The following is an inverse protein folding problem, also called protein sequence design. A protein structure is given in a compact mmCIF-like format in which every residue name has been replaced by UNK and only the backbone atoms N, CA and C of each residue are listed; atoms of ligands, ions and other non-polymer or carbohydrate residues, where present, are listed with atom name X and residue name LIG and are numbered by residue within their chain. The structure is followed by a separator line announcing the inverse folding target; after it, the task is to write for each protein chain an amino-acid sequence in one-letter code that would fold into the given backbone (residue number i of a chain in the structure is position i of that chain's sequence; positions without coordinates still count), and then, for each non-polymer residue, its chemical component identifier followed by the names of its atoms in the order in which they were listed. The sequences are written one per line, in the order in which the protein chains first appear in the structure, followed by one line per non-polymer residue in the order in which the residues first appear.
data_IF_624227092998
#
_entry.id   IF_624227092998
#
_cell.length_a   1.000
_cell.length_b   1.000
_cell.length_c   1.000
_cell.angle_alpha   90.00
_cell.angle_beta   90.00
_cell.angle_gamma   90.00
#
_symmetry.space_group_name_H-M   'P 1'
#
loop_
_entity.id
_entity.type
_entity.pdbx_description
1 polymer ?
#
# COMPACT_ATOMS: atom_id res chain seq x y z
N UNK A 1 1.32 34.82 23.03
CA UNK A 1 1.00 33.99 23.60
C UNK A 1 0.45 33.17 23.06
N UNK A 2 1.15 32.29 22.21
CA UNK A 2 0.43 31.77 21.11
C UNK A 2 -0.38 30.71 21.41
N UNK A 3 -1.46 30.66 21.40
CA UNK A 3 -2.50 29.48 21.44
C UNK A 3 -2.26 28.60 20.68
N UNK A 4 -1.63 27.40 20.86
CA UNK A 4 -1.68 26.30 19.95
C UNK A 4 -3.47 25.63 19.80
N UNK A 5 -3.78 25.08 18.87
CA UNK A 5 -5.52 24.76 18.85
C UNK A 5 -5.01 23.42 19.63
N UNK A 6 -5.58 22.87 20.00
CA UNK A 6 -5.94 21.40 20.78
C UNK A 6 -6.10 20.90 19.64
N UNK A 7 -6.37 21.00 18.87
CA UNK A 7 -7.07 20.00 17.42
C UNK A 7 -6.71 20.78 16.05
N UNK A 8 -6.33 20.11 15.08
CA UNK A 8 -6.26 20.79 13.71
C UNK A 8 -7.43 21.37 13.13
N UNK A 9 -8.42 20.67 13.32
CA UNK A 9 -9.97 20.87 13.00
C UNK A 9 -9.92 22.59 12.42
N UNK A 10 -9.74 23.49 13.58
CA UNK A 10 -10.51 24.89 13.16
C UNK A 10 -9.31 25.73 12.43
N UNK A 11 -7.89 24.95 12.53
CA UNK A 11 -6.68 25.59 11.86
C UNK A 11 -7.11 25.32 10.00
N UNK A 12 -7.19 24.01 10.05
CA UNK A 12 -8.20 23.47 8.72
C UNK A 12 -9.01 24.69 7.81
N UNK A 13 -10.04 24.70 8.99
CA UNK A 13 -11.18 25.56 8.66
C UNK A 13 -10.99 27.07 7.85
N UNK A 14 -9.81 27.41 8.72
CA UNK A 14 -9.42 28.98 8.35
C UNK A 14 -8.48 28.82 7.42
N UNK A 15 -7.80 27.85 6.82
CA UNK A 15 -6.60 27.71 5.79
C UNK A 15 -7.23 27.59 4.84
N UNK A 16 -8.79 26.86 4.81
CA UNK A 16 -9.62 26.78 3.37
C UNK A 16 -9.98 28.22 2.89
N UNK A 17 -9.95 29.01 3.66
CA UNK A 17 -10.41 30.65 3.04
C UNK A 17 -9.03 31.47 2.21
N UNK A 18 -8.15 30.76 2.49
CA UNK A 18 -6.81 31.51 2.27
C UNK A 18 -5.93 30.43 1.29
N UNK A 19 -6.01 29.48 1.06
CA UNK A 19 -5.13 28.72 0.13
C UNK A 19 -4.78 28.77 -0.93
N UNK A 20 -6.39 29.47 -1.75
CA UNK A 20 -6.33 29.55 -2.92
C UNK A 20 -5.33 30.91 -3.31
N UNK A 21 -4.88 31.94 -2.18
CA UNK A 21 -4.31 32.96 -2.40
C UNK A 21 -2.77 32.90 -2.01
N UNK A 22 -1.94 31.40 -1.52
CA UNK A 22 -1.39 31.21 -0.81
C UNK A 22 -0.28 31.16 -2.23
N UNK A 23 0.95 31.58 -2.31
CA UNK A 23 2.10 31.15 -3.31
C UNK A 23 2.55 30.07 -3.15
N UNK A 24 3.03 29.53 -4.57
CA UNK A 24 3.12 27.86 -4.41
C UNK A 24 4.43 27.44 -3.30
N UNK A 25 5.21 28.17 -2.64
CA UNK A 25 6.70 28.07 -2.31
C UNK A 25 5.84 27.96 -0.54
N UNK A 26 4.96 29.09 -0.22
CA UNK A 26 4.52 29.02 0.72
C UNK A 26 4.53 27.30 1.82
N UNK A 27 5.65 26.92 2.69
CA UNK A 27 5.02 25.93 3.31
C UNK A 27 5.05 25.87 4.56
N UNK A 28 4.84 26.79 5.32
CA UNK A 28 3.96 26.91 6.54
C UNK A 28 2.97 27.78 6.79
N UNK A 29 1.70 28.04 7.15
CA UNK A 29 0.45 29.18 7.31
C UNK A 29 -0.05 28.91 8.36
N UNK A 30 0.49 30.34 9.42
CA UNK A 30 -0.08 30.79 10.70
C UNK A 30 -1.38 31.61 10.73
N UNK A 31 -2.21 30.71 11.51
CA UNK A 31 -3.84 31.43 11.42
C UNK A 31 -3.60 32.10 12.70
N UNK A 32 -4.44 32.80 13.49
CA UNK A 32 -5.20 33.31 14.26
C UNK A 32 -6.56 32.63 14.81
N UNK A 33 -6.45 32.76 16.02
CA UNK A 33 -7.92 32.06 17.08
C UNK A 33 -8.57 32.21 16.12
N UNK A 34 -8.86 33.59 15.81
CA UNK A 34 -10.08 34.22 15.14
C UNK A 34 -9.74 33.91 13.82
N UNK A 35 -8.76 33.25 13.06
CA UNK A 35 -9.32 33.16 11.88
C UNK A 35 -8.44 33.93 10.89
N UNK A 36 -8.19 34.94 11.15
CA UNK A 36 -6.94 36.14 10.54
C UNK A 36 -5.68 35.20 10.01
N UNK A 37 -5.02 35.76 9.10
CA UNK A 37 -4.07 35.15 8.49
C UNK A 37 -2.61 36.33 9.12
N UNK A 38 -1.75 35.37 9.75
CA UNK A 38 -0.79 35.99 10.71
C UNK A 38 -0.16 35.94 9.89
N UNK A 39 0.55 34.79 9.43
CA UNK A 39 2.48 34.62 8.93
C UNK A 39 2.00 33.17 7.67
N UNK A 40 3.40 33.76 7.06
CA UNK A 40 3.14 32.41 6.11
C UNK A 40 4.94 32.55 5.94
N UNK A 41 5.65 30.98 5.68
CA UNK A 41 7.07 30.95 6.04
C UNK A 41 6.89 30.10 4.20
N UNK A 42 7.98 30.50 3.69
CA UNK A 42 9.00 30.18 2.58
C UNK A 42 10.11 29.53 2.85
N UNK A 43 10.36 29.39 4.57
CA UNK A 43 12.03 28.74 4.73
C UNK A 43 11.36 26.95 4.53
N UNK A 44 12.45 26.52 3.88
CA UNK A 44 12.42 25.47 3.75
C UNK A 44 12.48 24.07 4.68
N UNK A 45 13.02 25.11 5.27
CA UNK A 45 12.93 23.91 6.77
C UNK A 45 11.23 23.49 7.39
N UNK A 46 10.64 24.56 7.23
CA UNK A 46 9.21 24.51 7.74
C UNK A 46 8.60 23.67 6.48
N UNK A 47 9.21 22.96 5.80
CA UNK A 47 8.15 22.07 4.79
C UNK A 47 8.32 20.64 5.18
N UNK A 48 7.19 20.79 5.87
CA UNK A 48 6.96 18.87 5.95
C UNK A 48 6.16 18.07 5.10
N UNK A 49 6.59 18.47 3.97
CA UNK A 49 5.98 17.95 2.87
C UNK A 49 7.42 16.77 2.30
N UNK A 50 7.01 15.30 2.65
CA UNK A 50 7.99 14.31 2.26
C UNK A 50 7.85 14.39 1.12
N UNK A 51 8.80 15.14 0.29
CA UNK A 51 8.67 14.88 -1.56
C UNK A 51 9.47 13.52 -1.81
N UNK A 52 9.18 12.37 -1.03
CA UNK A 52 9.68 11.43 -1.38
C UNK A 52 9.14 10.17 -2.97
N UNK A 53 8.17 10.75 -3.01
CA UNK A 53 7.59 9.91 -4.24
C UNK A 53 7.02 10.81 -5.39
N UNK A 54 7.64 10.44 -6.53
CA UNK A 54 7.21 11.11 -7.59
C UNK A 54 6.03 10.83 -8.39
N UNK A 55 5.07 11.60 -8.96
CA UNK A 55 3.87 11.04 -10.18
C UNK A 55 4.36 10.67 -11.29
N UNK A 56 3.82 10.13 -11.79
CA UNK A 56 3.73 9.43 -13.11
C UNK A 56 2.45 9.50 -13.91
N UNK A 57 2.21 10.04 -15.20
CA UNK A 57 1.11 10.07 -15.77
C UNK A 57 0.86 8.62 -16.31
N UNK A 58 -0.25 8.25 -16.02
CA UNK A 58 -0.93 7.08 -16.52
C UNK A 58 0.03 6.36 -18.42
N UNK A 59 -0.62 7.49 -19.32
CA UNK A 59 0.10 7.90 -20.57
C UNK A 59 1.59 7.45 -20.61
N UNK A 60 2.66 7.52 -19.84
CA UNK A 60 3.78 7.44 -19.37
C UNK A 60 4.25 6.09 -19.15
N UNK A 61 3.19 5.38 -19.21
CA UNK A 61 3.52 3.87 -18.44
C UNK A 61 3.25 3.00 -19.86
N UNK A 62 4.04 2.16 -20.49
CA UNK A 62 3.59 0.85 -21.21
C UNK A 62 3.51 -0.49 -20.56
N UNK A 63 2.78 -1.18 -21.12
CA UNK A 63 1.80 -2.17 -20.36
C UNK A 63 2.52 -3.32 -20.94
N UNK A 64 3.48 -3.96 -20.61
CA UNK A 64 4.27 -5.39 -21.22
C UNK A 64 3.64 -6.55 -20.70
N UNK A 65 2.58 -7.03 -19.54
CA UNK A 65 1.91 -7.60 -19.60
C UNK A 65 1.27 -7.94 -18.00
N UNK A 66 0.14 -9.04 -17.91
CA UNK A 66 -0.81 -9.00 -16.51
C UNK A 66 -0.51 -9.59 -15.96
N UNK A 67 0.17 -9.29 -14.92
CA UNK A 67 0.53 -10.33 -13.78
C UNK A 67 -0.66 -11.03 -12.67
N UNK A 68 -1.82 -10.40 -12.59
CA UNK A 68 -2.96 -10.27 -11.57
C UNK A 68 -3.96 -9.90 -12.10
N UNK A 69 -4.90 -10.17 -11.39
CA UNK A 69 -6.24 -9.22 -11.19
C UNK A 69 -5.68 -7.62 -10.51
N UNK A 70 -5.64 -6.18 -11.09
CA UNK A 70 -5.36 -5.10 -10.86
C UNK A 70 -3.90 -5.22 -10.90
N UNK A 71 -3.18 -6.05 -11.38
CA UNK A 71 -1.76 -5.47 -11.68
C UNK A 71 -1.32 -5.97 -13.03
N UNK A 72 -0.60 -5.06 -13.21
CA UNK A 72 -0.17 -5.25 -14.68
C UNK A 72 1.59 -5.21 -14.35
N UNK A 73 2.32 -5.42 -15.15
CA UNK A 73 3.78 -5.10 -15.58
C UNK A 73 3.66 -4.42 -16.51
N UNK A 74 4.10 -3.05 -16.53
CA UNK A 74 4.93 -1.76 -17.22
C UNK A 74 6.16 -1.38 -17.29
N UNK A 75 6.11 -0.94 -18.58
CA UNK A 75 7.72 -0.22 -18.63
C UNK A 75 7.50 1.82 -18.60
N UNK A 76 7.97 1.99 -17.88
CA UNK A 76 8.30 3.58 -17.90
C UNK A 76 9.23 4.48 -19.32
N UNK A 77 8.02 4.97 -20.16
CA UNK A 77 8.61 5.74 -21.59
C UNK A 77 10.12 6.09 -20.78
N UNK A 78 9.60 7.16 -20.35
CA UNK A 78 10.98 7.42 -19.71
C UNK A 78 12.08 7.22 -18.97
N UNK A 79 12.24 6.01 -18.48
CA UNK A 79 12.66 4.70 -17.90
C UNK A 79 13.30 3.26 -18.56
N UNK A 80 14.24 3.14 -18.56
CA UNK A 80 14.49 1.54 -19.44
C UNK A 80 13.73 0.50 -18.39
N UNK A 81 14.07 0.36 -16.97
CA UNK A 81 13.56 -0.68 -15.96
C UNK A 81 12.23 -0.86 -16.22
N UNK A 82 11.87 -2.06 -16.10
CA UNK A 82 10.35 -2.61 -15.49
C UNK A 82 10.05 -2.42 -14.42
N UNK A 83 8.57 -2.12 -14.25
CA UNK A 83 7.86 -2.21 -13.08
C UNK A 83 6.55 -2.47 -12.95
N UNK A 84 5.90 -2.95 -11.56
CA UNK A 84 4.69 -3.26 -11.52
C UNK A 84 3.90 -2.16 -11.04
N UNK A 85 3.02 -1.73 -12.03
CA UNK A 85 1.49 -0.97 -11.90
C UNK A 85 0.87 -2.20 -10.92
N UNK A 86 0.23 -1.33 -10.00
CA UNK A 86 -1.11 -1.78 -9.15
C UNK A 86 -2.12 -1.12 -9.02
N UNK A 87 -3.37 -1.04 -9.54
CA UNK A 87 -4.47 -0.17 -9.81
C UNK A 87 -4.52 0.01 -7.73
N UNK A 88 -4.43 1.25 -7.89
CA UNK A 88 -4.56 1.59 -5.55
C UNK A 88 -6.26 2.25 -5.66
N UNK A 89 -6.87 0.92 -5.00
CA UNK A 89 -7.73 1.28 -4.27
C UNK A 89 -7.65 1.72 -2.85
N UNK A 90 -6.84 1.86 -2.57
CA UNK A 90 -6.28 1.24 -1.19
C UNK A 90 -5.05 2.89 -0.41
N UNK A 91 -5.92 3.76 -0.43
CA UNK A 91 -5.04 5.63 -0.20
C UNK A 91 -4.36 5.10 1.50
N UNK A 92 -5.12 3.94 2.06
CA UNK A 92 -4.27 3.60 3.11
C UNK A 92 -3.12 3.07 3.21
N UNK A 93 -3.14 2.05 2.33
CA UNK A 93 -1.92 0.97 1.86
C UNK A 93 -0.60 1.78 1.12
N UNK A 94 -1.08 2.87 0.23
CA UNK A 94 0.17 3.74 -0.32
C UNK A 94 0.23 4.69 0.72
N UNK A 95 -0.20 5.62 1.40
CA UNK A 95 0.26 6.32 2.50
C UNK A 95 1.01 5.89 3.14
N UNK A 96 0.82 4.18 4.19
CA UNK A 96 1.65 3.65 4.88
C UNK A 96 3.01 3.76 3.99
N UNK A 97 2.90 3.10 3.29
CA UNK A 97 4.30 2.42 2.25
C UNK A 97 4.94 3.81 1.85
N UNK A 98 4.33 4.49 1.79
CA UNK A 98 5.17 6.29 1.38
C UNK A 98 5.92 6.68 2.71
N UNK A 99 5.71 6.42 3.63
CA UNK A 99 6.24 6.81 5.28
C UNK A 99 6.88 5.56 5.67
N UNK A 100 6.76 4.63 5.04
CA UNK A 100 7.64 3.08 5.70
C UNK A 100 9.33 3.81 5.15
N UNK A 101 10.38 3.77 6.55
CA UNK A 101 11.30 3.80 6.02
C UNK A 101 12.18 2.96 4.73
N UNK A 102 13.01 3.14 3.92
CA UNK A 102 13.89 2.46 3.34
C UNK A 102 14.47 1.39 3.66
N UNK A 103 14.20 -0.17 3.25
CA UNK A 103 14.34 -1.06 3.93
C UNK A 103 14.57 -2.43 2.72
N UNK A 104 15.53 -3.05 2.88
CA UNK A 104 16.09 -3.62 1.77
C UNK A 104 14.79 -5.32 1.59
N UNK A 105 14.15 -5.65 2.61
CA UNK A 105 13.19 -6.54 2.43
C UNK A 105 12.03 -5.90 2.39
N UNK A 106 12.10 -5.32 2.37
CA UNK A 106 10.11 -4.39 1.84
C UNK A 106 10.58 -4.30 0.09
N UNK A 107 9.45 -4.36 -0.19
CA UNK A 107 9.44 -3.57 -2.31
C UNK A 107 9.49 -2.22 -1.87
N UNK A 108 10.27 -2.05 -2.62
CA UNK A 108 10.36 -0.19 -2.84
C UNK A 108 9.04 0.32 -3.43
N UNK A 109 8.28 0.81 -3.11
CA UNK A 109 7.55 2.00 -3.55
C UNK A 109 7.94 3.03 -4.64
N UNK A 110 7.97 2.66 -6.10
CA UNK A 110 8.29 3.69 -7.02
C UNK A 110 7.77 5.48 -7.00
N UNK A 111 6.64 5.08 -7.69
CA UNK A 111 5.91 6.38 -8.73
C UNK A 111 4.31 6.19 -7.96
N UNK A 112 3.92 7.00 -7.85
CA UNK A 112 2.24 7.57 -7.78
C UNK A 112 1.99 7.75 -9.27
N UNK A 113 0.99 6.39 -9.69
CA UNK A 113 0.39 7.28 -11.32
C UNK A 113 -0.85 7.63 -11.34
N UNK A 114 -0.78 8.85 -11.78
CA UNK A 114 -1.95 9.38 -11.50
C UNK A 114 -2.83 9.58 -13.16
N UNK A 115 -4.11 9.79 -13.40
CA UNK A 115 -4.64 10.10 -14.74
C UNK A 115 -4.22 11.73 -15.08
N UNK A 116 -4.65 11.17 -16.60
CA UNK A 116 -4.16 13.02 -17.07
C UNK A 116 -5.64 13.43 -17.91
N UNK A 117 -6.78 13.40 -16.99
CA UNK A 117 -7.58 13.84 -16.81
C UNK A 117 -8.29 14.48 -15.99
N UNK A 118 -8.14 13.97 -14.66
CA UNK A 118 -7.91 15.27 -13.50
C UNK A 118 -6.94 14.88 -12.83
N UNK A 119 -5.58 14.94 -12.85
CA UNK A 119 -4.73 14.42 -12.22
C UNK A 119 -4.95 13.63 -10.93
N UNK A 120 -6.16 12.93 -10.95
CA UNK A 120 -6.31 11.80 -9.77
C UNK A 120 -5.62 10.59 -9.40
N UNK A 121 -5.30 9.75 -8.50
CA UNK A 121 -4.13 8.91 -8.13
C UNK A 121 -5.30 7.48 -8.62
N UNK A 122 -4.24 6.69 -9.72
CA UNK A 122 -5.27 5.85 -10.02
C UNK A 122 -4.35 4.36 -9.71
N UNK A 123 -3.05 4.47 -9.19
CA UNK A 123 -2.35 2.93 -8.69
C UNK A 123 -0.75 3.84 -8.49
N UNK A 124 -0.44 3.26 -7.76
CA UNK A 124 1.57 2.79 -7.77
C UNK A 124 2.18 1.97 -8.63
N UNK A 125 3.03 2.08 -8.28
CA UNK A 125 4.49 1.39 -9.43
C UNK A 125 5.39 1.14 -8.25
N UNK A 126 5.73 0.12 -8.14
CA UNK A 126 6.86 -0.75 -7.49
C UNK A 126 8.12 -1.46 -8.32
N UNK A 127 8.91 -1.90 -7.98
CA UNK A 127 10.16 -2.26 -8.57
C UNK A 127 9.50 -4.06 -8.56
N UNK A 128 9.70 -4.54 -10.11
CA UNK A 128 9.78 -5.58 -10.69
C UNK A 128 10.54 -6.61 -10.44
N UNK A 129 10.27 -7.42 -9.32
CA UNK A 129 11.37 -8.67 -8.88
C UNK A 129 11.20 -9.92 -9.60
N UNK A 130 11.85 -10.62 -10.58
CA UNK A 130 11.50 -11.66 -11.05
C UNK A 130 11.40 -12.70 -10.63
N UNK A 131 12.31 -12.61 -9.89
CA UNK A 131 11.73 -14.37 -9.03
C UNK A 131 10.66 -14.61 -8.30
N UNK A 132 9.83 -13.67 -8.57
CA UNK A 132 8.09 -13.89 -7.92
C UNK A 132 8.15 -14.11 -6.70
N UNK A 133 6.37 -14.58 -6.55
CA UNK A 133 6.29 -15.22 -4.99
C UNK A 133 6.52 -16.61 -4.75
N UNK A 134 6.66 -16.63 -3.57
CA UNK A 134 6.42 -17.92 -3.08
C UNK A 134 5.52 -18.83 -3.38
N UNK A 135 4.05 -18.21 -3.34
CA UNK A 135 3.11 -18.96 -4.07
C UNK A 135 3.43 -19.40 -5.58
N UNK A 136 4.02 -18.44 -6.51
CA UNK A 136 3.54 -18.67 -7.83
C UNK A 136 4.71 -19.77 -7.76
N UNK A 137 5.70 -19.85 -7.59
CA UNK A 137 6.81 -20.84 -7.53
C UNK A 137 7.10 -21.97 -6.36
N UNK A 138 5.85 -22.94 -6.68
CA UNK A 138 5.99 -24.40 -5.66
C UNK A 138 7.48 -25.06 -5.43
N UNK A 139 8.17 -24.81 -6.53
CA UNK A 139 9.30 -25.60 -6.70
C UNK A 139 10.09 -25.43 -5.96
N UNK A 140 10.13 -23.54 -5.58
CA UNK A 140 11.29 -22.99 -4.96
C UNK A 140 12.06 -23.76 -3.63
N UNK A 141 13.08 -23.60 -3.54
CA UNK A 141 13.66 -24.15 -2.11
C UNK A 141 14.03 -23.35 -0.84
N UNK A 142 12.76 -22.79 0.13
CA UNK A 142 13.05 -22.22 0.91
C UNK A 142 14.28 -22.65 2.29
N UNK A 143 14.71 -20.97 1.96
CA UNK A 143 16.50 -21.53 2.59
C UNK A 143 16.40 -20.54 4.34
N UNK A 144 16.59 -21.54 5.18
CA UNK A 144 16.39 -20.36 6.67
C UNK A 144 17.16 -19.17 6.50
N UNK A 145 18.30 -18.60 5.76
CA UNK A 145 18.39 -17.36 5.28
C UNK A 145 17.30 -16.30 5.30
N UNK A 146 16.19 -16.74 4.53
CA UNK A 146 14.69 -15.91 4.22
C UNK A 146 14.09 -15.86 5.24
N UNK A 147 14.06 -17.07 6.02
CA UNK A 147 13.56 -17.32 7.53
C UNK A 147 13.79 -15.91 8.10
N UNK A 148 15.15 -15.73 8.67
CA UNK A 148 15.84 -14.88 9.36
C UNK A 148 15.45 -13.62 8.83
N UNK A 149 16.16 -13.38 7.50
CA UNK A 149 15.52 -12.16 6.70
C UNK A 149 14.12 -11.52 7.34
N UNK A 150 12.93 -12.65 6.49
CA UNK A 150 10.95 -12.35 7.15
C UNK A 150 11.41 -11.74 8.29
N UNK A 151 12.00 -13.26 9.45
CA UNK A 151 11.44 -12.47 10.82
C UNK A 151 12.47 -11.01 11.04
N UNK A 152 13.35 -10.77 10.73
CA UNK A 152 14.11 -9.05 11.03
C UNK A 152 13.15 -8.30 10.57
N UNK A 153 12.70 -8.34 9.34
CA UNK A 153 11.90 -7.64 8.70
C UNK A 153 10.76 -7.07 9.63
N UNK A 154 9.63 -8.00 9.77
CA UNK A 154 8.70 -8.13 10.47
C UNK A 154 9.43 -7.36 12.18
N UNK A 155 10.52 -8.00 12.65
CA UNK A 155 10.73 -7.16 13.67
C UNK A 155 11.17 -5.46 13.67
N UNK A 156 11.56 -5.12 12.62
CA UNK A 156 11.63 -3.59 12.48
C UNK A 156 10.46 -3.09 12.36
N UNK A 157 9.65 -3.81 11.20
CA UNK A 157 8.44 -3.11 11.18
C UNK A 157 7.45 -3.29 12.66
N UNK A 158 7.33 -3.79 13.60
CA UNK A 158 6.77 -3.96 14.56
C UNK A 158 7.89 -3.27 15.66
N UNK A 159 8.60 -2.97 15.62
CA UNK A 159 9.25 -2.55 17.08
C UNK A 159 9.74 -0.88 16.79
N UNK A 160 10.25 -0.77 15.35
CA UNK A 160 10.50 0.68 14.84
C UNK A 160 9.38 1.71 14.47
N UNK A 161 8.82 1.48 13.52
CA UNK A 161 7.92 2.45 13.15
C UNK A 161 6.14 2.14 13.89
N UNK A 162 6.20 0.67 14.75
CA UNK A 162 4.70 0.06 15.28
C UNK A 162 3.87 -0.53 14.39
N UNK A 163 4.17 -0.74 13.33
CA UNK A 163 3.70 -1.10 12.28
C UNK A 163 3.16 -2.74 12.55
N UNK A 164 2.15 -3.33 12.35
CA UNK A 164 1.73 -4.76 11.85
C UNK A 164 1.68 -5.30 10.51
N UNK A 165 2.06 -6.01 9.72
CA UNK A 165 1.71 -6.22 8.27
C UNK A 165 0.18 -6.77 8.16
N UNK A 166 -0.23 -7.63 8.91
CA UNK A 166 -1.25 -8.60 9.28
C UNK A 166 -1.66 -9.82 8.14
N UNK A 167 -1.01 -9.67 7.11
CA UNK A 167 -0.70 -10.78 6.28
C UNK A 167 0.13 -11.26 5.73
N UNK A 168 1.36 -11.92 6.41
CA UNK A 168 2.63 -12.23 6.08
C UNK A 168 2.09 -13.87 5.45
N UNK A 169 2.27 -14.03 4.03
CA UNK A 169 1.88 -15.26 3.98
C UNK A 169 2.08 -15.30 2.19
N UNK A 170 2.87 -16.22 1.88
CA UNK A 170 3.49 -16.73 0.35
C UNK A 170 3.10 -16.21 -0.41
N UNK A 171 1.91 -15.72 -0.83
CA UNK A 171 1.47 -14.69 -2.12
C UNK A 171 1.72 -13.59 -1.50
N UNK A 172 2.42 -12.91 -0.61
CA UNK A 172 3.11 -11.82 -0.12
C UNK A 172 4.73 -11.45 0.28
N UNK A 173 5.34 -12.66 -0.48
CA UNK A 173 6.61 -12.81 -0.07
C UNK A 173 7.43 -13.34 -1.55
N UNK A 174 8.42 -11.91 -2.17
CA UNK A 174 8.91 -12.32 -2.73
C UNK A 174 10.29 -12.47 -2.55
N UNK A 175 11.01 -13.26 -3.63
CA UNK A 175 12.29 -13.67 -3.80
C UNK A 175 13.16 -12.80 -4.93
N UNK A 176 14.01 -12.29 -4.51
CA UNK A 176 15.19 -11.49 -5.48
C UNK A 176 15.87 -12.52 -5.45
N UNK A 177 16.38 -13.28 -6.64
CA UNK A 177 17.33 -14.20 -6.70
C UNK A 177 18.48 -13.90 -7.26
N UNK A 178 18.91 -12.09 -7.77
CA UNK A 178 19.82 -12.00 -7.98
C UNK A 178 20.50 -11.75 -6.74
N UNK A 179 19.73 -10.88 -5.73
CA UNK A 179 20.27 -10.46 -4.53
C UNK A 179 20.53 -11.97 -3.26
N UNK A 180 19.73 -12.99 -3.72
CA UNK A 180 18.88 -14.15 -3.10
C UNK A 180 18.48 -13.60 -1.87
N UNK A 181 17.52 -12.52 -1.61
CA UNK A 181 17.13 -12.08 -0.69
C UNK A 181 15.56 -12.05 -0.61
N UNK A 182 14.71 -12.35 1.02
CA UNK A 182 14.01 -12.16 0.94
C UNK A 182 12.91 -11.00 0.62
N UNK A 183 11.88 -10.47 0.20
CA UNK A 183 10.93 -9.42 0.43
C UNK A 183 9.73 -9.49 0.80
N UNK A 184 9.36 -8.55 1.82
CA UNK A 184 7.40 -8.27 1.81
C UNK A 184 6.86 -7.28 1.55
N UNK A 185 5.61 -7.38 1.19
CA UNK A 185 4.78 -5.96 0.12
C UNK A 185 3.59 -6.98 0.12
N UNK A 186 2.15 -5.62 0.07
CA UNK A 186 1.21 -5.92 -0.24
C UNK A 186 0.49 -5.66 1.34
N UNK A 187 0.82 -4.33 1.48
CA UNK A 187 0.27 -3.72 3.60
C UNK A 187 -1.22 -3.12 3.47
N UNK A 188 -1.77 -3.79 2.48
CA UNK A 188 -3.20 -3.31 2.30
C UNK A 188 -3.86 -3.71 3.47
N UNK A 189 -3.25 -5.01 4.18
CA UNK A 189 -3.95 -4.92 5.86
C UNK A 189 -3.65 -4.04 7.21
N UNK A 190 -2.03 -4.00 6.87
CA UNK A 190 -1.11 -3.61 7.72
C UNK A 190 -1.85 -2.16 8.50
N UNK A 191 -1.70 -2.12 9.47
CA UNK A 191 -2.10 -1.23 10.75
C UNK A 191 -0.91 -0.88 11.57
N UNK A 192 -1.39 0.13 12.05
CA UNK A 192 -0.35 0.59 13.55
C UNK A 192 -1.03 -0.25 15.04
N UNK A 193 0.15 -1.07 15.46
CA UNK A 193 -0.29 -1.79 16.57
C UNK A 193 -0.85 -1.08 17.54
N UNK A 194 -2.20 -1.90 18.22
CA UNK A 194 -3.22 -1.68 18.52
C UNK A 194 -4.37 -0.77 18.08
N UNK A 195 -4.35 -0.11 16.79
CA UNK A 195 -5.34 0.84 16.13
C UNK A 195 -6.78 -0.21 15.80
N UNK A 196 -7.83 0.84 16.12
CA UNK A 196 -8.96 0.07 15.44
C UNK A 196 -8.77 -0.53 14.30
N UNK A 197 -9.21 -1.48 13.94
CA UNK A 197 -8.69 -2.53 12.36
C UNK A 197 -7.45 -3.61 12.78
N UNK A 198 -6.68 -3.56 13.63
CA UNK A 198 -6.12 -4.45 14.31
C UNK A 198 -6.77 -5.46 14.50
N UNK A 199 -6.29 -6.65 14.28
CA UNK A 199 -6.72 -8.18 14.66
C UNK A 199 -5.98 -9.20 15.12
N UNK A 200 -5.97 -9.45 16.03
CA UNK A 200 -5.65 -10.30 17.06
C UNK A 200 -5.22 -11.72 16.40
N UNK A 201 -6.17 -12.16 15.90
CA UNK A 201 -6.21 -13.60 14.48
C UNK A 201 -5.06 -13.15 13.55
N UNK A 202 -4.89 -11.85 12.95
CA UNK A 202 -3.70 -11.54 11.66
C UNK A 202 -2.48 -11.07 12.65
N UNK A 203 -1.98 -11.38 14.35
CA UNK A 203 -0.81 -10.83 14.34
C UNK A 203 0.48 -11.60 14.34
N UNK A 204 1.15 -10.67 13.34
CA UNK A 204 2.61 -11.53 13.04
C UNK A 204 3.14 -12.58 13.89
N UNK A 205 3.23 -12.13 15.33
CA UNK A 205 3.65 -13.02 16.27
C UNK A 205 3.04 -13.55 16.84
N UNK A 206 2.05 -13.32 17.23
CA UNK A 206 1.03 -14.69 18.06
C UNK A 206 0.38 -15.57 17.23
N UNK A 207 0.41 -15.62 15.55
CA UNK A 207 0.37 -16.34 15.01
C UNK A 207 1.46 -17.54 14.50
N UNK A 208 2.57 -17.03 14.90
CA UNK A 208 3.79 -17.58 15.05
C UNK A 208 3.64 -18.76 16.19
N UNK A 209 3.45 -18.38 17.42
CA UNK A 209 3.45 -18.60 18.59
C UNK A 209 1.83 -20.12 18.57
N UNK A 210 0.89 -19.13 18.48
CA UNK A 210 0.15 -20.19 18.07
C UNK A 210 0.45 -21.73 16.97
N UNK A 211 0.40 -21.55 16.09
CA UNK A 211 1.17 -22.68 15.19
C UNK A 211 2.29 -23.31 15.88
N UNK A 212 3.02 -22.66 16.56
CA UNK A 212 4.39 -23.77 16.75
C UNK A 212 3.61 -24.66 18.31
N UNK A 213 2.90 -24.52 18.96
CA UNK A 213 2.11 -24.89 19.79
C UNK A 213 1.47 -26.38 19.10
N UNK A 214 0.58 -25.84 17.77
CA UNK A 214 -0.28 -26.76 17.20
C UNK A 214 0.31 -27.86 16.63
N UNK A 215 1.80 -28.05 16.31
CA UNK A 215 2.23 -29.42 15.67
C UNK A 215 2.46 -28.95 14.22
N UNK A 216 3.59 -28.59 13.19
CA UNK A 216 3.20 -28.01 11.79
C UNK A 216 3.32 -29.61 10.84
N UNK A 217 2.74 -29.78 10.16
CA UNK A 217 2.92 -30.61 9.47
C UNK A 217 3.37 -30.03 7.97
N UNK A 218 4.67 -30.67 7.18
CA UNK A 218 5.33 -29.82 6.04
C UNK A 218 4.05 -30.30 5.04
N UNK A 219 4.03 -28.96 3.69
CA UNK A 219 3.06 -29.21 3.03
C UNK A 219 3.45 -29.72 2.20
N UNK A 220 3.34 -30.80 1.12
CA UNK A 220 4.04 -31.56 0.29
C UNK A 220 4.67 -30.50 -0.68
N UNK A 221 3.97 -29.19 -1.11
CA UNK A 221 4.06 -29.00 -2.32
C UNK A 221 5.52 -27.75 -1.95
N UNK A 222 6.20 -27.83 -0.28
CA UNK A 222 7.29 -27.01 0.67
C UNK A 222 8.18 -27.94 0.40
N UNK A 223 9.65 -27.72 -0.28
CA UNK A 223 10.90 -28.19 -0.52
C UNK A 223 11.40 -26.72 1.03
N UNK A 224 12.31 -27.11 1.33
CA UNK A 224 13.54 -26.52 2.54
C UNK A 224 14.76 -27.19 2.39
N UNK A 225 15.40 -26.06 2.29
CA UNK A 225 16.93 -26.19 2.30
C UNK A 225 17.58 -27.33 3.17
N UNK A 226 17.45 -26.56 4.34
CA UNK A 226 17.74 -27.85 5.94
C UNK A 226 16.07 -28.86 6.46
N UNK A 227 16.29 -29.44 7.34
CA UNK A 227 15.48 -30.02 7.63
C UNK A 227 14.59 -29.14 8.18
N UNK A 228 12.99 -29.45 9.32
CA UNK A 228 12.30 -28.61 9.25
C UNK A 228 12.18 -28.22 10.70
N UNK A 229 13.22 -28.99 11.56
CA UNK A 229 13.54 -28.89 13.04
C UNK A 229 14.72 -27.52 12.84
N UNK A 230 14.83 -27.18 11.97
CA UNK A 230 15.83 -26.14 11.89
C UNK A 230 14.93 -24.77 12.15
N UNK A 231 14.16 -24.55 11.15
CA UNK A 231 13.00 -23.64 10.87
C UNK A 231 12.24 -23.69 12.00
N UNK A 232 11.96 -24.50 12.62
CA UNK A 232 11.28 -24.64 13.89
C UNK A 232 11.96 -23.94 14.58
N UNK A 233 13.09 -24.31 15.14
CA UNK A 233 13.99 -23.79 16.50
C UNK A 233 14.66 -22.52 16.15
N UNK A 234 14.44 -22.07 15.07
CA UNK A 234 14.64 -20.67 14.31
C UNK A 234 13.34 -19.55 14.78
N UNK A 235 12.22 -20.13 14.39
CA UNK A 235 11.03 -19.34 14.81
C UNK A 235 10.99 -19.24 16.80
N UNK A 236 11.01 -20.76 17.31
CA UNK A 236 10.53 -21.10 18.60
C UNK A 236 11.67 -19.79 19.06
N UNK A 237 13.17 -19.97 18.53
CA UNK A 237 14.38 -18.27 19.34
C UNK A 237 13.55 -17.04 19.67
N UNK A 238 13.03 -17.00 18.12
CA UNK A 238 12.77 -15.80 17.53
C UNK A 238 11.69 -15.76 18.41
N UNK A 239 10.11 -15.84 18.32
CA UNK A 239 9.18 -16.41 19.22
C UNK A 239 9.56 -15.86 20.70
N UNK A 240 10.30 -16.65 21.27
CA UNK A 240 11.13 -16.60 23.11
C UNK A 240 11.43 -15.25 22.76
N UNK A 241 12.47 -14.45 22.24
CA UNK A 241 12.99 -13.50 22.42
C UNK A 241 11.66 -12.33 22.45
N UNK A 242 10.85 -12.57 21.70
CA UNK A 242 9.70 -11.56 21.10
C UNK A 242 8.87 -11.99 23.03
N UNK A 243 8.80 -12.33 22.91
CA UNK A 243 7.82 -12.80 24.59
C UNK A 243 9.06 -12.13 25.75
N UNK A 244 10.56 -12.00 25.81
CA UNK A 244 11.18 -11.58 26.78
C UNK A 244 11.47 -10.30 26.57
N UNK A 245 11.30 -9.79 25.38
CA UNK A 245 11.90 -8.56 25.14
C UNK A 245 11.24 -7.82 25.03
N UNK A 246 11.06 -6.12 24.13
CA UNK A 246 10.11 -5.08 24.31
C UNK A 246 9.25 -5.63 23.61
N UNK A 247 7.70 -5.60 24.22
CA UNK A 247 6.20 -6.21 23.59
C UNK A 247 5.95 -4.83 23.76
N UNK A 248 4.85 -3.82 22.60
CA UNK A 248 4.16 -3.04 21.88
C UNK A 248 3.16 -3.52 22.16
N UNK A 249 2.97 -2.69 22.94
CA UNK A 249 1.13 -2.75 23.23
C UNK A 249 0.16 -1.51 22.36
N UNK A 250 1.14 -0.40 22.09
CA UNK A 250 0.79 0.86 21.07
C UNK A 250 1.99 1.14 20.45
N UNK A 251 1.10 1.29 19.19
CA UNK A 251 2.26 1.97 17.83
C UNK A 251 3.12 3.27 18.87
N UNK A 252 2.60 4.02 19.61
CA UNK A 252 3.38 5.08 20.30
C UNK A 252 4.55 4.59 21.36
N UNK A 253 4.74 3.45 21.29
CA UNK A 253 5.68 2.80 22.25
C UNK A 253 7.00 2.84 21.32
N UNK A 254 6.81 2.68 20.11
CA UNK A 254 7.83 2.30 18.70
C UNK A 254 8.49 3.64 18.68
N UNK A 255 9.84 3.57 18.78
CA UNK A 255 10.88 4.52 18.85
C UNK A 255 10.79 5.95 17.57
N UNK A 256 10.48 5.22 16.48
CA UNK A 256 10.06 6.21 15.09
C UNK A 256 8.54 5.94 14.58
N UNK A 257 7.28 5.91 15.60
CA UNK A 257 6.07 5.69 15.20
C UNK A 257 5.85 6.46 14.13
N UNK A 258 5.49 5.91 13.14
CA UNK A 258 4.36 6.74 12.15
C UNK A 258 3.06 7.42 12.20
N UNK A 259 3.31 8.53 12.28
CA UNK A 259 1.94 9.46 12.17
C UNK A 259 1.91 9.34 10.84
N UNK A 260 0.83 9.10 10.09
CA UNK A 260 0.27 9.30 8.75
C UNK A 260 -1.36 9.71 9.34
N UNK A 261 -1.73 10.99 8.27
CA UNK A 261 -3.03 11.63 8.34
C UNK A 261 -3.54 10.45 7.91
N UNK A 262 -5.21 10.50 8.54
CA UNK A 262 -6.97 9.55 7.85
C UNK A 262 -6.58 9.97 6.78
N UNK A 263 -6.84 8.92 5.56
CA UNK A 263 -7.43 9.35 4.95
C UNK A 263 -8.40 10.63 4.65
N UNK A 264 -8.93 11.34 3.77
CA UNK A 264 -9.59 12.31 3.67
C UNK A 264 -10.52 12.21 3.19
N UNK A 265 -12.31 12.00 3.74
CA UNK A 265 -12.93 11.65 2.90
C UNK A 265 -13.58 12.42 1.94
N UNK A 266 -13.97 11.59 0.46
CA UNK A 266 -14.09 12.06 -0.55
C UNK A 266 -15.76 12.81 -0.70
N UNK A 267 -16.10 13.69 -1.27
CA UNK A 267 -17.72 14.48 -0.80
C UNK A 267 -18.24 12.95 -1.13
N UNK A 268 -19.54 13.27 -0.38
CA UNK A 268 -20.80 12.14 -0.41
C UNK A 268 -21.45 12.50 -2.11
N UNK A 269 -21.20 11.29 -2.23
CA UNK A 269 -22.19 10.78 -4.06
C UNK A 269 -23.75 10.64 -3.51
N UNK A 270 -24.65 11.08 -4.48
CA UNK A 270 -25.79 10.37 -4.39
C UNK A 270 -25.68 9.05 -5.09
N UNK A 271 -26.35 8.32 -4.46
CA UNK A 271 -26.19 6.65 -4.58
C UNK A 271 -28.47 6.43 -4.38
N UNK A 272 -28.40 5.81 -5.83
CA UNK A 272 -29.70 5.12 -5.62
C UNK A 272 -29.78 3.62 -5.25
N UNK A 273 -30.30 3.65 -3.94
CA UNK A 273 -30.30 2.19 -3.47
C UNK A 273 -31.23 1.56 -3.35
N UNK A 274 -31.60 0.17 -4.15
CA UNK A 274 -33.10 -0.22 -4.52
C UNK A 274 -33.35 -1.59 -3.15
N UNK A 275 -34.40 -1.01 -2.16
CA UNK A 275 -34.46 -1.64 -0.89
C UNK A 275 -35.79 -2.25 -1.42
N UNK A 276 -36.62 -3.52 -0.64
CA UNK A 276 -37.83 -3.61 -0.92
C UNK A 276 -38.99 -2.88 -0.66
N UNK A 277 -38.74 -1.75 -0.30
CA UNK A 277 -40.03 -0.44 -0.45
C UNK A 277 -39.90 0.62 -1.48
N UNK A 278 -38.77 -0.08 -2.30
CA UNK A 278 -38.60 0.82 -3.88
C UNK A 278 -36.94 1.51 -3.60
N UNK A 279 -36.97 2.62 -4.54
CA UNK A 279 -35.62 2.70 -4.90
C UNK A 279 -35.32 3.90 -3.49
N UNK A 280 -34.52 4.34 -3.84
CA UNK A 280 -34.49 5.72 -2.43
C UNK A 280 -32.82 6.35 -2.55
N UNK A 281 -33.02 7.49 -2.98
CA UNK A 281 -31.58 7.92 -2.73
C UNK A 281 -31.04 8.67 -1.98
N UNK A 282 -29.53 7.84 -1.52
CA UNK A 282 -29.03 8.48 -0.55
C UNK A 282 -27.82 9.07 -0.36
N UNK A 283 -27.22 10.49 0.06
CA UNK A 283 -25.89 10.46 0.22
C UNK A 283 -25.42 9.69 0.81
N UNK A 284 -23.94 8.62 0.45
CA UNK A 284 -23.01 8.45 0.53
C UNK A 284 -21.93 8.53 0.19
N UNK A 285 -20.87 8.62 1.16
CA UNK A 285 -19.43 8.80 0.99
C UNK A 285 -18.79 7.80 0.16
N UNK A 286 -18.62 7.50 -1.03
CA UNK A 286 -17.99 6.45 -1.83
C UNK A 286 -16.79 7.00 -2.36
N UNK A 287 -15.75 5.63 -2.00
CA UNK A 287 -14.62 6.00 -1.98
C UNK A 287 -14.12 5.00 -3.79
N UNK A 288 -15.07 4.57 -4.18
CA UNK A 288 -14.89 4.44 -5.74
C UNK A 288 -16.02 4.82 -6.58
N UNK A 289 -16.10 5.31 -7.92
CA UNK A 289 -17.47 5.36 -8.56
C UNK A 289 -17.32 4.43 -9.74
N UNK A 290 -18.13 4.02 -9.97
CA UNK A 290 -18.40 2.93 -11.62
C UNK A 290 -18.01 4.13 -12.41
N UNK A 291 -17.21 3.35 -13.02
CA UNK A 291 -16.95 3.85 -14.71
C UNK A 291 -18.77 4.16 -15.42
N UNK A 292 -19.44 2.82 -14.82
CA UNK A 292 -20.56 3.04 -15.83
C UNK A 292 -21.59 4.49 -15.26
N UNK A 293 -21.36 4.43 -14.26
CA UNK A 293 -22.16 5.99 -13.50
C UNK A 293 -21.83 7.13 -13.73
N UNK A 294 -20.24 7.02 -14.11
CA UNK A 294 -19.46 8.65 -13.97
C UNK A 294 -20.16 8.81 -15.82
N UNK A 295 -19.85 7.87 -16.96
CA UNK A 295 -20.39 8.05 -17.88
C UNK A 295 -21.94 8.64 -17.65
N UNK A 296 -22.79 7.49 -17.11
CA UNK A 296 -24.59 7.56 -17.19
C UNK A 296 -24.95 9.39 -16.55
N UNK A 297 -23.12 9.60 -15.88
CA UNK A 297 -23.43 11.44 -15.33
C UNK A 297 -23.26 12.39 -16.20
N UNK A 298 -22.56 11.60 -17.67
CA UNK A 298 -22.56 12.64 -18.35
C UNK A 298 -20.79 12.95 -18.49
N UNK A 299 -20.17 12.44 -16.75
CA UNK A 299 -18.59 12.79 -16.84
C UNK A 299 -17.87 11.99 -17.35
N UNK A 300 -16.45 12.40 -17.55
CA UNK A 300 -15.25 12.02 -18.62
C UNK A 300 -14.50 10.75 -17.66
N UNK A 301 -14.91 9.67 -18.26
CA UNK A 301 -13.97 8.94 -17.45
C UNK A 301 -12.87 7.75 -18.38
N UNK A 302 -11.87 7.70 -17.45
CA UNK A 302 -10.65 7.20 -18.05
C UNK A 302 -10.44 6.17 -19.12
N UNK A 303 -10.54 5.96 -20.15
CA UNK A 303 -10.62 4.76 -20.86
C UNK A 303 -10.05 3.97 -20.35
N UNK A 304 -9.26 3.05 -20.02
CA UNK A 304 -8.10 2.53 -19.18
C UNK A 304 -8.32 0.43 -19.26
N UNK A 305 -9.47 0.04 -19.41
CA UNK A 305 -10.10 -1.34 -19.38
C UNK A 305 -10.03 -1.97 -20.94
N UNK A 306 -8.80 -2.54 -20.71
CA UNK A 306 -8.97 -4.32 -21.57
C UNK A 306 -10.32 -4.96 -21.52
N UNK A 307 -10.67 -5.95 -22.11
CA UNK A 307 -12.07 -6.85 -21.59
C UNK A 307 -11.55 -7.45 -20.43
N UNK A 308 -12.46 -8.11 -19.79
CA UNK A 308 -12.25 -8.55 -18.62
C UNK A 308 -11.49 -9.66 -18.53
N UNK A 309 -10.87 -10.49 -18.04
CA UNK A 309 -9.60 -11.62 -18.29
C UNK A 309 -10.47 -13.19 -18.52
N UNK A 310 -11.71 -13.32 -18.17
CA UNK A 310 -12.62 -14.44 -18.19
C UNK A 310 -13.07 -13.76 -19.68
N UNK A 311 -13.53 -13.01 -20.58
CA UNK A 311 -13.21 -12.99 -22.45
C UNK A 311 -12.19 -13.34 -22.86
N UNK A 312 -11.05 -13.68 -22.79
CA UNK A 312 -10.03 -14.12 -23.56
C UNK A 312 -9.51 -15.33 -23.41
N UNK A 313 -9.33 -16.30 -24.21
CA UNK A 313 -8.75 -17.54 -24.15
C UNK A 313 -7.66 -17.70 -24.35
N UNK A 314 -7.00 -18.82 -23.65
CA UNK A 314 -5.35 -18.92 -22.94
C UNK A 314 -4.98 -18.75 -24.39
N UNK A 315 -3.72 -18.04 -24.29
CA UNK A 315 -3.31 -17.44 -25.10
C UNK A 315 -3.56 -15.97 -26.03
N UNK A 316 -4.74 -15.71 -25.86
CA UNK A 316 -4.78 -14.63 -26.47
C UNK A 316 -3.96 -13.31 -25.86
N UNK A 317 -4.22 -12.10 -26.52
CA UNK A 317 -3.02 -10.87 -26.31
C UNK A 317 -4.20 -9.69 -26.78
N UNK A 318 -4.38 -8.57 -25.79
CA UNK A 318 -4.85 -7.17 -26.32
C UNK A 318 -3.35 -6.14 -26.37
N UNK A 319 -3.82 -5.31 -26.90
CA UNK A 319 -2.40 -4.52 -27.21
C UNK A 319 -2.96 -3.20 -26.63
N UNK A 320 -2.18 -1.98 -26.41
CA UNK A 320 -2.51 -0.88 -25.60
C UNK A 320 -3.64 -0.40 -26.70
N UNK A 321 -3.47 -0.60 -27.97
CA UNK A 321 -4.38 -0.03 -28.83
C UNK A 321 -5.98 -0.46 -28.79
N UNK A 322 -5.96 -1.25 -27.62
CA UNK A 322 -7.31 -2.21 -27.76
C UNK A 322 -7.12 -3.18 -28.97
N UNK A 323 -6.17 -3.16 -29.56
CA UNK A 323 -6.38 -4.51 -30.79
C UNK A 323 -6.34 -5.79 -30.15
N UNK A 324 -6.91 -6.61 -30.78
CA UNK A 324 -7.15 -8.44 -30.10
C UNK A 324 -6.05 -8.82 -30.66
N UNK A 325 -5.17 -9.81 -30.48
CA UNK A 325 -4.16 -10.74 -31.00
C UNK A 325 -4.63 -12.22 -30.56
N UNK A 326 -5.86 -12.89 -31.58
CA UNK A 326 -5.49 -14.40 -31.39
C UNK A 326 -4.39 -15.06 -31.48
N UNK A 327 -4.17 -15.98 -30.95
CA UNK A 327 -3.18 -17.05 -31.07
C UNK A 327 -3.48 -17.99 -31.68
N UNK A 328 -2.92 -18.41 -33.23
CA UNK A 328 -3.50 -19.09 -33.96
C UNK A 328 -3.04 -20.65 -33.82
#
# INVERSE_FOLDING_TARGET
MDEEFETAEPGIEHLRKHVDGLAPDVFEVRVSSQGGFILASTDPEDDNTFSRIQAISSSDLEELNRLGPLVDLVRCLKSPEPSKKRLAYVWHEINLWMWLPQNAHIVRLDRLVVDEIEGRCVGITTAYIPGGTLEENKNRIFKPKWLHQLTAVIDELNLDPGIAHQDVAPRNHLIDDTMDSSMIFDFKFSVRISEVGSSEARSDIITCDVTLRAGWTLHSDVQLEHPVSEFRETLAQWSERRRRGKYITSYKEAPNFIYWPNTPEPPPSEVVLNYSSGPVTQKKVLWNVERRRMLEQGKTALNWQRPPRAKLNSGDRILETGEFIEQT
#
